data_IF_318553761093
#
_entry.id   IF_318553761093
#
_cell.length_a   1.000
_cell.length_b   1.000
_cell.length_c   1.000
_cell.angle_alpha   90.00
_cell.angle_beta   90.00
_cell.angle_gamma   90.00
#
_symmetry.space_group_name_H-M   'P 1'
#
loop_
_entity.id
_entity.type
_entity.pdbx_description
1 polymer ?
#
# COMPACT_ATOMS: atom_id res chain seq x y z
N UNK A 1 -14.31 -9.37 -21.93
CA UNK A 1 -14.65 -9.54 -21.03
C UNK A 1 -13.51 -9.47 -19.75
N UNK A 2 -13.97 -9.22 -18.85
CA UNK A 2 -13.84 -9.05 -17.28
C UNK A 2 -13.14 -10.40 -16.95
N UNK A 3 -11.73 -10.81 -16.92
CA UNK A 3 -10.76 -12.11 -16.70
C UNK A 3 -11.33 -12.25 -14.93
N UNK A 4 -11.30 -13.84 -14.51
CA UNK A 4 -11.47 -13.90 -13.16
C UNK A 4 -9.54 -13.17 -12.76
N UNK A 5 -9.75 -12.69 -11.51
CA UNK A 5 -8.73 -11.98 -10.78
C UNK A 5 -8.19 -13.11 -10.15
N UNK A 6 -8.82 -14.17 -9.47
CA UNK A 6 -8.28 -14.56 -8.76
C UNK A 6 -7.26 -16.39 -10.07
N UNK A 7 -7.75 -16.21 -11.46
CA UNK A 7 -6.85 -16.86 -12.01
C UNK A 7 -5.18 -16.74 -12.18
N UNK A 8 -4.98 -15.28 -11.66
CA UNK A 8 -4.04 -14.97 -11.71
C UNK A 8 -3.34 -14.82 -10.25
N UNK A 9 -3.56 -16.16 -9.68
CA UNK A 9 -3.45 -15.97 -7.99
C UNK A 9 -3.01 -17.54 -7.72
N UNK A 10 -1.53 -18.23 -8.64
CA UNK A 10 -1.14 -19.64 -8.42
C UNK A 10 -0.71 -19.39 -6.88
N UNK A 11 -0.27 -18.78 -6.57
CA UNK A 11 0.42 -19.06 -5.40
C UNK A 11 -0.21 -18.89 -3.97
N UNK A 12 -1.43 -17.83 -3.72
CA UNK A 12 -2.58 -17.86 -3.26
C UNK A 12 -3.21 -19.04 -3.30
N UNK A 13 -3.57 -19.35 -4.44
CA UNK A 13 -4.28 -20.89 -4.22
C UNK A 13 -3.62 -22.14 -3.69
N UNK A 14 -2.27 -22.10 -3.40
CA UNK A 14 -1.68 -23.11 -2.44
C UNK A 14 -1.62 -22.60 -1.18
N UNK A 15 -2.21 -21.68 -0.77
CA UNK A 15 -2.44 -21.28 0.91
C UNK A 15 -4.01 -21.56 1.22
N UNK A 16 -3.96 -21.93 2.29
CA UNK A 16 -5.32 -22.44 3.27
C UNK A 16 -6.11 -20.98 3.05
N UNK A 17 -7.13 -20.94 2.27
CA UNK A 17 -8.27 -19.98 1.81
C UNK A 17 -9.47 -20.74 2.56
N UNK A 18 -10.77 -19.28 2.66
CA UNK A 18 -11.84 -19.42 2.70
C UNK A 18 -12.85 -19.60 1.64
N UNK A 19 -12.65 -20.35 1.04
CA UNK A 19 -13.50 -21.51 -0.08
C UNK A 19 -15.01 -21.20 -0.24
N UNK A 20 -15.45 -20.95 0.90
CA UNK A 20 -16.88 -20.41 1.34
C UNK A 20 -17.14 -19.09 1.21
N UNK A 21 -15.97 -18.23 1.91
CA UNK A 21 -16.19 -16.73 1.51
C UNK A 21 -15.94 -16.55 -0.13
N UNK A 22 -15.07 -17.28 -0.63
CA UNK A 22 -14.85 -16.65 -2.50
C UNK A 22 -15.72 -16.63 -3.23
N UNK A 23 -16.61 -17.96 -2.64
CA UNK A 23 -17.26 -18.55 -3.74
C UNK A 23 -18.67 -17.19 -3.54
N UNK A 24 -18.68 -16.54 -2.51
CA UNK A 24 -20.03 -15.67 -2.27
C UNK A 24 -19.25 -14.09 -2.63
N UNK A 25 -18.08 -14.18 -2.68
CA UNK A 25 -18.00 -12.88 -2.96
C UNK A 25 -17.50 -12.46 -4.21
N UNK A 26 -17.08 -13.57 -4.96
CA UNK A 26 -17.28 -13.95 -6.73
C UNK A 26 -18.65 -13.76 -7.01
N UNK A 27 -19.37 -13.87 -6.61
CA UNK A 27 -21.10 -13.41 -7.15
C UNK A 27 -20.96 -12.25 -7.11
N UNK A 28 -20.66 -11.03 -5.68
CA UNK A 28 -20.76 -9.63 -5.96
C UNK A 28 -19.69 -9.40 -6.60
N UNK A 29 -18.11 -9.34 -7.43
CA UNK A 29 -17.69 -9.49 -8.47
C UNK A 29 -18.10 -8.98 -9.73
N UNK A 30 -19.29 -10.53 -9.77
CA UNK A 30 -19.94 -10.58 -11.25
C UNK A 30 -20.57 -9.31 -11.76
N UNK A 31 -21.43 -8.91 -10.20
CA UNK A 31 -22.07 -7.57 -9.96
C UNK A 31 -21.36 -6.59 -10.36
N UNK A 32 -20.40 -6.14 -10.03
CA UNK A 32 -19.40 -5.46 -10.18
C UNK A 32 -19.02 -5.31 -11.73
N UNK A 33 -18.72 -6.17 -12.35
CA UNK A 33 -17.88 -6.35 -13.41
C UNK A 33 -19.59 -6.39 -14.04
N UNK A 34 -20.91 -6.76 -14.55
CA UNK A 34 -22.13 -6.02 -14.88
C UNK A 34 -22.64 -4.47 -14.30
N UNK A 35 -22.09 -4.34 -13.54
CA UNK A 35 -22.03 -2.99 -13.32
C UNK A 35 -21.29 -1.67 -14.06
N UNK A 36 -19.74 -1.94 -13.77
CA UNK A 36 -19.13 -1.62 -15.01
C UNK A 36 -18.96 -1.92 -16.68
N UNK A 37 -19.68 -2.45 -17.03
CA UNK A 37 -19.47 -2.50 -18.37
C UNK A 37 -20.84 -1.51 -19.28
N UNK A 38 -22.19 -1.00 -17.76
CA UNK A 38 -22.98 0.11 -17.97
C UNK A 38 -22.36 1.54 -18.29
N UNK A 39 -21.16 1.92 -18.62
CA UNK A 39 -20.67 2.81 -18.27
C UNK A 39 -20.57 3.71 -19.98
N UNK A 40 -20.16 4.86 -20.11
CA UNK A 40 -19.19 5.55 -19.77
C UNK A 40 -18.73 5.75 -18.03
N UNK A 41 -18.10 6.01 -17.07
CA UNK A 41 -17.10 5.92 -16.14
C UNK A 41 -16.62 6.70 -16.10
N UNK A 42 -16.03 7.75 -17.29
CA UNK A 42 -15.28 9.07 -17.19
C UNK A 42 -16.32 10.20 -18.23
N UNK A 43 -16.46 11.18 -17.12
CA UNK A 43 -17.14 12.29 -18.34
C UNK A 43 -16.05 13.35 -18.73
N UNK A 44 -15.38 12.65 -19.74
CA UNK A 44 -14.23 13.32 -20.75
C UNK A 44 -14.80 14.85 -20.98
N UNK A 45 -16.06 15.58 -20.63
CA UNK A 45 -16.54 17.03 -20.84
C UNK A 45 -15.97 17.40 -19.36
N UNK A 46 -15.94 16.83 -18.46
CA UNK A 46 -15.52 17.53 -17.30
C UNK A 46 -14.74 18.24 -17.23
N UNK A 47 -13.34 17.60 -17.50
CA UNK A 47 -12.08 18.37 -17.82
C UNK A 47 -11.41 18.33 -18.71
N UNK A 48 -10.27 19.56 -18.84
CA UNK A 48 -9.99 20.48 -19.86
C UNK A 48 -8.74 18.94 -19.92
N UNK A 49 -8.62 18.12 -20.83
CA UNK A 49 -7.67 17.18 -21.21
C UNK A 49 -8.03 15.87 -21.72
N UNK A 50 -7.40 14.71 -22.04
CA UNK A 50 -7.43 13.25 -22.21
C UNK A 50 -7.41 12.59 -21.22
N UNK A 51 -8.42 11.89 -20.50
CA UNK A 51 -8.49 10.96 -20.05
C UNK A 51 -8.17 9.23 -20.69
N UNK A 52 -7.49 8.23 -19.59
CA UNK A 52 -7.53 7.09 -20.07
C UNK A 52 -6.73 6.02 -18.91
N UNK A 53 -8.44 5.13 -19.01
CA UNK A 53 -8.13 3.93 -17.55
C UNK A 53 -6.63 3.54 -17.99
N UNK A 54 -6.01 3.30 -15.98
CA UNK A 54 -4.70 2.86 -16.28
C UNK A 54 -4.61 1.38 -16.25
N UNK A 55 -5.82 0.46 -15.46
CA UNK A 55 -5.56 -0.83 -15.35
C UNK A 55 -4.76 -2.06 -16.70
N UNK A 56 -3.73 -2.12 -15.76
CA UNK A 56 -2.67 -2.77 -16.63
C UNK A 56 -2.62 -2.59 -17.62
N UNK A 57 -1.95 -0.83 -17.83
CA UNK A 57 -1.43 -0.08 -18.80
C UNK A 57 -0.29 0.73 -18.71
N UNK A 58 0.65 0.55 -19.68
CA UNK A 58 1.81 1.34 -19.65
C UNK A 58 1.69 3.00 -20.10
N UNK A 59 2.23 4.35 -19.59
CA UNK A 59 2.71 4.90 -20.06
C UNK A 59 4.03 5.40 -20.41
N UNK A 60 4.23 6.13 -21.24
CA UNK A 60 5.98 7.34 -21.34
C UNK A 60 5.72 8.37 -21.76
N UNK A 61 6.66 9.63 -20.99
CA UNK A 61 6.38 10.87 -20.87
C UNK A 61 7.61 11.02 -20.83
N UNK A 62 8.64 11.34 -22.45
CA UNK A 62 10.03 11.60 -22.37
C UNK A 62 10.80 10.75 -21.86
N UNK A 63 11.69 11.13 -21.35
CA UNK A 63 12.76 9.37 -20.44
C UNK A 63 12.06 8.28 -19.09
N UNK A 64 10.23 8.72 -18.83
CA UNK A 64 9.98 8.49 -18.00
C UNK A 64 8.84 7.33 -18.47
N UNK A 65 8.78 6.13 -18.12
CA UNK A 65 7.78 5.25 -18.12
C UNK A 65 7.15 5.01 -16.47
N UNK A 66 6.04 4.80 -16.84
CA UNK A 66 5.03 4.83 -15.60
C UNK A 66 4.16 3.00 -16.55
N UNK A 67 4.23 2.31 -15.34
CA UNK A 67 3.59 1.04 -15.70
C UNK A 67 2.22 0.99 -14.59
N UNK A 68 1.38 0.73 -14.54
CA UNK A 68 -0.26 0.29 -13.39
C UNK A 68 0.12 -1.31 -13.98
N UNK A 69 -0.33 -1.50 -12.66
CA UNK A 69 -0.68 -3.21 -12.37
C UNK A 69 -2.15 -3.52 -12.88
N UNK A 70 -2.52 -4.61 -13.22
CA UNK A 70 -3.92 -4.77 -13.48
C UNK A 70 -4.37 -4.50 -12.03
N UNK A 71 -6.04 -4.21 -11.78
CA UNK A 71 -6.91 -4.34 -10.54
C UNK A 71 -5.96 -4.94 -9.90
N UNK A 72 -5.74 -5.27 -8.23
CA UNK A 72 -5.34 -5.66 -7.13
C UNK A 72 -6.11 -5.82 -6.14
N UNK A 73 -6.34 -6.72 -5.40
CA UNK A 73 -7.15 -6.92 -4.35
C UNK A 73 -6.70 -5.97 -3.66
N UNK A 74 -7.78 -5.04 -2.74
CA UNK A 74 -7.32 -4.14 -1.46
C UNK A 74 -7.63 -5.52 -0.14
N UNK A 75 -6.70 -6.32 0.15
CA UNK A 75 -7.29 -7.42 0.88
C UNK A 75 -7.28 -8.79 0.81
N UNK A 76 -8.14 -9.49 0.66
CA UNK A 76 -8.21 -10.85 0.38
C UNK A 76 -8.72 -11.00 -0.53
N UNK A 77 -8.60 -11.67 -1.18
CA UNK A 77 -9.55 -11.86 -2.90
C UNK A 77 -11.18 -12.05 -2.52
N UNK A 78 -11.39 -11.09 -3.75
CA UNK A 78 -12.90 -10.71 -3.68
C UNK A 78 -13.31 -9.95 -2.68
N UNK A 79 -12.78 -9.32 -1.34
CA UNK A 79 -12.91 -8.71 -0.33
C UNK A 79 -13.99 -7.59 -0.65
N UNK A 80 -14.72 -6.78 0.54
CA UNK A 80 -15.43 -5.29 0.16
C UNK A 80 -14.00 -4.11 -0.05
N UNK A 81 -13.22 -4.01 0.67
CA UNK A 81 -12.25 -2.73 0.79
C UNK A 81 -12.09 -2.06 -0.47
N UNK A 82 -12.15 -3.10 -1.51
CA UNK A 82 -11.75 -2.27 -3.17
C UNK A 82 -10.89 -3.22 -3.77
N UNK A 83 -10.39 -2.31 -4.80
CA UNK A 83 -8.96 -2.34 -5.58
C UNK A 83 -8.03 -1.01 -5.87
N UNK A 84 -7.00 -1.62 -6.10
CA UNK A 84 -5.89 -0.70 -6.36
C UNK A 84 -4.97 -1.14 -7.39
N UNK A 85 -4.59 0.31 -7.85
CA UNK A 85 -3.20 0.20 -8.99
C UNK A 85 -1.74 0.08 -8.64
N UNK A 86 -1.28 -0.80 -8.32
CA UNK A 86 0.23 -0.41 -8.04
C UNK A 86 0.63 0.04 -9.12
N UNK A 87 2.08 0.80 -8.54
CA UNK A 87 2.41 1.73 -10.04
C UNK A 87 3.73 1.81 -9.97
N UNK A 88 4.72 1.32 -10.55
CA UNK A 88 6.23 1.14 -10.96
C UNK A 88 6.31 2.18 -11.84
N UNK A 89 7.29 3.30 -11.84
CA UNK A 89 7.80 4.21 -12.38
C UNK A 89 9.42 4.11 -12.75
N UNK A 90 10.35 3.96 -14.29
CA UNK A 90 11.37 3.91 -14.41
C UNK A 90 11.34 5.14 -14.96
N UNK A 91 12.61 5.78 -14.70
CA UNK A 91 13.53 7.12 -15.19
C UNK A 91 14.93 6.64 -14.68
N UNK A 92 15.70 7.03 -15.88
CA UNK A 92 17.33 7.56 -16.07
C UNK A 92 17.85 5.82 -15.20
N UNK A 93 17.50 4.85 -15.43
CA UNK A 93 18.05 3.38 -14.71
C UNK A 93 17.47 3.31 -13.53
N UNK A 94 16.37 4.11 -12.89
CA UNK A 94 15.98 4.21 -11.44
C UNK A 94 14.40 3.54 -11.47
N UNK A 95 14.64 2.55 -11.02
CA UNK A 95 12.81 1.87 -10.61
C UNK A 95 12.06 2.57 -9.16
N UNK A 96 11.02 2.64 -9.73
CA UNK A 96 10.44 2.67 -7.78
C UNK A 96 9.38 2.38 -8.17
N UNK A 97 8.82 1.33 -7.16
CA UNK A 97 7.49 0.43 -7.08
C UNK A 97 6.79 1.53 -6.11
N UNK A 98 5.49 1.53 -6.23
CA UNK A 98 4.51 2.11 -4.92
C UNK A 98 3.41 1.34 -5.06
N UNK A 99 3.11 0.40 -4.12
CA UNK A 99 2.42 -0.84 -4.02
C UNK A 99 1.11 -0.87 -3.49
N UNK A 100 1.29 0.04 -2.63
CA UNK A 100 0.02 0.67 -1.73
C UNK A 100 -1.23 1.04 -2.55
N UNK A 101 -2.37 0.34 -1.90
CA UNK A 101 -2.71 -0.21 0.08
C UNK A 101 -3.20 -1.89 -0.29
N UNK A 102 -1.90 -2.74 -0.22
CA UNK A 102 -1.66 -4.16 -0.28
C UNK A 102 -1.85 -4.44 0.98
N UNK A 103 -2.10 -4.39 2.41
CA UNK A 103 -1.95 -4.41 3.82
C UNK A 103 -0.90 -5.27 4.38
N UNK A 104 -0.15 -5.34 3.59
CA UNK A 104 1.53 -6.16 4.04
C UNK A 104 1.62 -6.97 3.31
N UNK A 105 1.53 -7.19 1.57
CA UNK A 105 0.85 -7.87 0.83
C UNK A 105 0.49 -8.70 1.48
N UNK A 106 -1.16 -8.90 1.53
CA UNK A 106 -1.83 -10.11 2.22
C UNK A 106 -2.05 -11.01 1.12
N UNK A 107 -1.85 -10.96 -0.46
CA UNK A 107 -1.92 -12.25 -1.44
C UNK A 107 -0.29 -12.51 -1.35
N UNK A 108 0.24 -13.66 -1.34
CA UNK A 108 1.68 -13.96 -1.84
C UNK A 108 1.56 -13.86 -3.48
N UNK A 109 1.17 -13.58 -4.68
CA UNK A 109 1.25 -13.67 -5.50
C UNK A 109 1.83 -12.03 -6.04
N UNK A 110 1.09 -10.49 -5.05
CA UNK A 110 1.82 -9.39 -4.95
C UNK A 110 2.96 -9.40 -3.84
N UNK A 111 3.46 -9.93 -2.92
CA UNK A 111 4.52 -10.28 -2.73
C UNK A 111 5.63 -10.54 -3.35
N UNK A 112 5.39 -11.84 -4.42
CA UNK A 112 6.04 -12.12 -5.35
C UNK A 112 6.23 -11.11 -6.28
N UNK A 113 5.30 -10.74 -6.86
CA UNK A 113 5.50 -9.23 -8.03
C UNK A 113 6.40 -8.73 -7.46
N UNK A 114 6.54 -7.63 -6.45
CA UNK A 114 7.23 -6.78 -6.00
C UNK A 114 8.21 -7.54 -6.23
N UNK A 115 8.97 -8.33 -5.53
CA UNK A 115 10.08 -9.09 -5.36
C UNK A 115 10.80 -9.14 -6.77
N UNK A 116 9.63 -10.06 -7.99
CA UNK A 116 10.67 -10.15 -9.31
C UNK A 116 10.41 -8.89 -9.73
N UNK A 117 9.64 -7.29 -9.68
CA UNK A 117 9.98 -5.92 -10.25
C UNK A 117 11.16 -5.77 -9.90
N UNK A 118 12.04 -6.02 -8.56
CA UNK A 118 13.72 -5.62 -8.52
C UNK A 118 13.75 -3.73 -8.34
N UNK A 119 12.46 -3.37 -7.44
CA UNK A 119 12.78 -1.97 -7.50
C UNK A 119 14.17 -1.70 -6.94
N UNK A 120 14.22 0.13 -7.46
CA UNK A 120 15.26 0.02 -6.70
C UNK A 120 14.95 1.14 -4.96
N UNK A 121 13.67 1.77 -5.34
CA UNK A 121 12.62 2.26 -4.44
C UNK A 121 11.38 1.75 -4.25
N UNK A 122 11.56 0.91 -2.78
CA UNK A 122 9.88 0.45 -2.80
C UNK A 122 9.28 1.25 -1.65
N UNK A 123 8.17 1.68 -2.03
CA UNK A 123 6.78 2.38 -0.97
C UNK A 123 5.84 0.83 -1.01
N UNK A 124 6.00 0.85 0.36
CA UNK A 124 4.76 -0.65 0.95
C UNK A 124 4.11 -0.36 1.78
N UNK A 125 2.85 -0.79 1.74
CA UNK A 125 2.32 -0.71 2.90
C UNK A 125 2.33 -1.43 4.10
N UNK A 126 2.46 -1.47 5.18
CA UNK A 126 2.35 -2.60 6.10
C UNK A 126 1.15 -3.70 6.83
N UNK A 127 0.97 -4.41 7.17
CA UNK A 127 -0.28 -5.10 7.58
C UNK A 127 -0.65 -3.94 8.58
N UNK A 128 -1.97 -4.03 8.47
CA UNK A 128 -3.06 -3.56 9.18
C UNK A 128 -3.24 -3.48 10.46
N UNK A 129 -2.39 -3.90 11.26
CA UNK A 129 -2.33 -4.35 12.60
C UNK A 129 -3.85 -3.97 13.59
N UNK A 130 -4.12 -2.93 13.39
CA UNK A 130 -4.90 -2.42 14.56
C UNK A 130 -6.20 -3.20 13.58
N UNK A 131 -6.24 -3.70 13.16
CA UNK A 131 -7.48 -4.36 12.53
C UNK A 131 -7.77 -5.57 13.01
N UNK A 132 -7.11 -6.05 14.19
CA UNK A 132 -7.14 -7.68 14.38
C UNK A 132 -8.03 -7.82 15.17
N UNK A 133 -9.17 -8.90 15.00
CA UNK A 133 -10.57 -8.82 15.52
C UNK A 133 -11.56 -8.29 14.40
N UNK A 134 -12.06 -7.11 14.44
CA UNK A 134 -12.85 -6.43 13.73
C UNK A 134 -13.36 -6.85 12.15
N UNK A 135 -12.15 -7.20 11.28
CA UNK A 135 -11.82 -7.00 9.96
C UNK A 135 -10.86 -7.93 9.84
N UNK A 136 -9.87 -8.32 10.71
CA UNK A 136 -8.56 -8.83 9.96
C UNK A 136 -8.41 -10.06 11.11
N UNK A 137 -8.82 -11.71 10.58
CA UNK A 137 -7.76 -12.75 11.36
C UNK A 137 -6.58 -12.96 11.59
N UNK A 138 -6.63 -13.43 13.07
CA UNK A 138 -4.93 -13.95 13.27
C UNK A 138 -4.63 -14.46 11.92
N UNK A 139 -4.84 -15.37 11.26
CA UNK A 139 -4.18 -16.08 10.67
C UNK A 139 -3.78 -15.48 9.23
N UNK A 140 -4.88 -13.83 8.97
CA UNK A 140 -4.43 -13.33 7.45
C UNK A 140 -3.47 -12.41 8.05
N UNK A 141 -3.57 -11.91 9.20
CA UNK A 141 -2.40 -11.09 9.64
C UNK A 141 -1.13 -11.55 9.88
N UNK A 142 -0.73 -12.78 10.14
CA UNK A 142 0.55 -13.63 10.27
C UNK A 142 0.86 -13.73 8.75
N UNK A 143 -0.03 -14.21 7.62
CA UNK A 143 0.32 -14.26 6.74
C UNK A 143 0.53 -12.98 5.87
N UNK A 144 0.11 -11.55 6.28
CA UNK A 144 1.07 -10.25 5.98
C UNK A 144 1.59 -9.87 6.74
N UNK A 145 2.48 -10.24 7.84
CA UNK A 145 3.30 -9.73 8.57
C UNK A 145 4.75 -11.05 7.83
N UNK A 146 4.15 -12.05 7.28
CA UNK A 146 5.44 -13.01 6.78
C UNK A 146 5.45 -12.35 5.83
N UNK A 147 4.81 -12.10 4.44
CA UNK A 147 5.04 -11.80 3.11
C UNK A 147 5.15 -10.39 3.19
N UNK A 148 5.16 -9.34 4.21
CA UNK A 148 5.58 -7.94 4.80
C UNK A 148 7.32 -8.43 4.53
N UNK A 149 7.51 -9.17 5.68
CA UNK A 149 8.79 -9.42 5.87
C UNK A 149 10.06 -9.65 5.13
N UNK A 150 8.73 -10.94 4.03
CA UNK A 150 9.39 -11.46 2.71
C UNK A 150 9.88 -10.74 1.79
N UNK A 151 8.86 -9.42 1.67
CA UNK A 151 8.91 -8.74 0.79
C UNK A 151 10.38 -7.96 0.42
N UNK A 152 10.57 -6.72 1.82
CA UNK A 152 11.89 -6.61 2.32
C UNK A 152 12.79 -6.94 2.47
N UNK A 153 13.02 -8.22 2.76
CA UNK A 153 14.26 -9.12 2.66
C UNK A 153 14.29 -9.37 1.02
N UNK A 154 13.85 -9.38 0.57
CA UNK A 154 14.14 -10.04 -1.18
C UNK A 154 14.04 -9.60 -2.53
N UNK A 155 13.30 -7.90 -2.05
CA UNK A 155 13.32 -7.13 -3.23
C UNK A 155 14.81 -6.72 -3.12
N UNK A 156 15.58 -6.34 -2.09
CA UNK A 156 16.94 -5.73 -2.26
C UNK A 156 16.73 -4.26 -2.77
N UNK A 157 15.71 -3.46 -2.73
CA UNK A 157 15.97 -2.17 -2.76
C UNK A 157 16.56 -1.73 -1.88
N UNK A 158 17.50 -0.61 -2.40
CA UNK A 158 18.15 0.48 -1.68
C UNK A 158 17.68 1.18 -0.62
N UNK A 159 16.05 1.65 -0.94
CA UNK A 159 15.51 2.36 -0.34
C UNK A 159 14.32 1.32 -0.07
N UNK A 160 13.42 1.25 1.42
CA UNK A 160 12.11 0.64 1.40
C UNK A 160 11.19 1.76 2.22
N UNK A 161 10.18 1.94 1.92
CA UNK A 161 9.38 2.72 2.87
C UNK A 161 8.20 2.03 3.25
N UNK A 162 8.35 1.66 4.71
CA UNK A 162 6.66 0.80 4.89
C UNK A 162 6.15 1.87 6.06
N UNK A 163 4.78 1.85 5.71
CA UNK A 163 4.12 2.79 6.19
C UNK A 163 2.67 3.04 6.43
N UNK A 164 1.65 3.56 5.46
CA UNK A 164 0.37 3.93 5.73
C UNK A 164 -0.68 3.16 6.97
N UNK A 165 -0.80 1.74 6.99
CA UNK A 165 -1.48 0.97 8.01
C UNK A 165 -0.49 0.39 9.35
N UNK A 166 0.65 -0.08 9.03
CA UNK A 166 1.71 0.12 10.53
C UNK A 166 1.91 1.21 11.06
N UNK A 167 1.79 2.18 10.12
CA UNK A 167 2.58 3.28 11.59
C UNK A 167 1.36 3.93 12.26
N UNK A 168 -0.06 3.18 12.10
CA UNK A 168 -1.08 3.93 12.97
C UNK A 168 -1.20 3.04 14.22
N UNK A 169 -0.39 2.12 14.37
CA UNK A 169 -0.44 1.17 16.18
C UNK A 169 0.89 1.72 16.83
N UNK A 170 1.22 2.15 17.88
CA UNK A 170 2.88 2.41 17.93
C UNK A 170 3.20 1.23 18.56
N UNK A 171 2.95 -0.02 18.28
CA UNK A 171 3.66 -1.09 18.19
C UNK A 171 4.35 -1.66 17.09
N UNK A 172 4.47 -1.24 16.30
CA UNK A 172 4.17 -1.70 14.76
C UNK A 172 5.91 -1.66 15.20
N UNK A 173 6.84 -1.26 15.41
CA UNK A 173 8.25 -1.92 15.39
C UNK A 173 8.75 -2.99 15.43
N UNK A 174 7.56 -3.26 16.79
CA UNK A 174 8.38 -4.32 17.53
C UNK A 174 7.50 -5.80 16.32
N UNK A 175 6.35 -5.40 15.99
CA UNK A 175 5.58 -6.21 15.15
C UNK A 175 6.53 -7.29 13.57
N UNK A 176 6.66 -5.92 13.22
CA UNK A 176 7.40 -5.83 11.95
C UNK A 176 9.21 -5.83 12.38
N UNK A 177 9.75 -6.04 13.46
CA UNK A 177 11.45 -5.92 13.81
C UNK A 177 11.89 -6.61 12.54
N UNK A 178 11.97 -7.23 11.97
CA UNK A 178 12.27 -8.13 10.68
C UNK A 178 12.58 -7.41 9.66
N UNK A 179 11.82 -6.63 9.35
CA UNK A 179 11.62 -5.73 8.46
C UNK A 179 12.44 -4.21 8.42
N UNK A 180 12.41 -4.04 9.75
CA UNK A 180 13.31 -2.63 10.09
C UNK A 180 14.60 -2.95 10.30
N UNK A 181 14.87 -4.18 10.89
CA UNK A 181 15.90 -4.63 10.86
C UNK A 181 17.03 -4.83 9.55
N UNK A 182 16.20 -5.11 8.16
CA UNK A 182 16.17 -5.28 6.96
C UNK A 182 16.74 -3.49 6.72
N UNK A 183 16.44 -2.75 7.33
CA UNK A 183 16.69 -1.21 6.29
C UNK A 183 15.25 -0.68 6.26
N UNK A 184 14.28 -1.41 6.07
CA UNK A 184 13.04 -0.64 6.06
C UNK A 184 13.00 0.79 7.21
N UNK A 185 12.78 1.74 6.68
CA UNK A 185 11.98 3.35 6.97
C UNK A 185 10.56 3.64 6.94
N UNK A 186 10.47 4.55 8.01
CA UNK A 186 8.86 4.83 7.71
C UNK A 186 8.82 5.92 6.64
N UNK A 187 8.06 6.47 6.07
CA UNK A 187 8.01 8.48 5.32
C UNK A 187 8.52 9.07 6.52
N UNK A 188 7.74 9.06 7.55
CA UNK A 188 8.25 10.15 8.35
C UNK A 188 9.77 10.10 8.96
N UNK A 189 10.31 9.11 8.98
CA UNK A 189 12.35 8.59 9.30
C UNK A 189 12.61 9.27 7.93
N UNK A 190 12.03 8.79 6.33
CA UNK A 190 13.00 9.83 5.47
C UNK A 190 13.15 10.97 5.88
N UNK A 191 12.24 11.78 6.07
CA UNK A 191 12.00 13.10 5.89
C UNK A 191 12.66 13.48 7.57
N UNK A 192 13.45 12.79 8.17
CA UNK A 192 14.38 13.14 9.53
C UNK A 192 13.22 13.40 10.37
N UNK A 193 12.06 13.08 10.57
CA UNK A 193 10.93 13.26 12.00
C UNK A 193 10.72 11.57 12.36
N UNK A 194 10.42 11.14 13.82
CA UNK A 194 10.04 10.53 14.31
C UNK A 194 8.41 10.10 13.96
N UNK A 195 8.28 8.93 13.29
CA UNK A 195 6.44 8.45 13.07
C UNK A 195 5.92 9.42 14.61
N UNK A 196 4.42 9.37 13.67
CA UNK A 196 3.08 10.11 15.26
C UNK A 196 3.46 9.18 16.09
N UNK A 197 3.29 7.96 16.11
CA UNK A 197 2.76 7.41 17.17
C UNK A 197 4.16 7.20 18.27
N UNK A 198 5.41 7.61 17.79
CA UNK A 198 6.69 7.70 18.94
C UNK A 198 6.25 8.85 19.33
N UNK A 199 6.15 10.13 18.68
CA UNK A 199 6.03 11.42 19.13
C UNK A 199 4.84 11.57 20.17
N UNK A 200 3.70 10.88 19.70
CA UNK A 200 2.60 10.80 20.72
C UNK A 200 2.77 9.98 22.32
N UNK A 201 3.43 8.89 22.14
CA UNK A 201 4.33 8.31 23.39
C UNK A 201 4.90 9.62 23.90
N UNK A 202 5.73 10.47 23.05
CA UNK A 202 7.04 11.53 23.63
C UNK A 202 5.97 12.56 24.25
N UNK A 203 5.43 13.46 23.85
CA UNK A 203 4.50 14.19 24.72
C UNK A 203 3.58 13.56 25.37
N UNK A 204 3.39 12.61 25.66
CA UNK A 204 2.64 11.85 26.87
C UNK A 204 3.60 11.97 27.91
N UNK A 205 4.80 11.54 27.86
CA UNK A 205 5.66 11.66 29.15
C UNK A 205 6.58 12.76 29.07
N UNK A 206 6.65 13.69 28.39
CA UNK A 206 7.25 15.03 28.54
C UNK A 206 5.83 16.03 29.19
N UNK A 207 4.59 15.48 29.09
CA UNK A 207 3.64 16.45 29.59
C UNK A 207 3.12 17.54 28.76
N UNK A 208 3.72 17.37 27.44
CA UNK A 208 3.55 18.19 26.32
C UNK A 208 1.91 17.99 25.45
N UNK A 209 0.95 16.79 25.51
CA UNK A 209 -0.14 16.41 24.86
C UNK A 209 -0.88 17.38 24.96
N UNK A 210 -1.44 17.94 26.07
CA UNK A 210 -2.19 19.21 25.62
C UNK A 210 -2.17 20.16 24.88
N UNK A 211 -0.96 20.57 24.74
CA UNK A 211 -0.59 21.70 24.43
C UNK A 211 -0.45 21.48 22.40
N UNK A 212 0.25 19.99 22.47
CA UNK A 212 -0.36 19.51 20.99
C UNK A 212 -1.40 19.17 20.35
N UNK A 213 -2.14 18.30 21.07
CA UNK A 213 -3.77 18.71 20.94
C UNK A 213 -4.16 19.75 20.25
N UNK A 214 -4.07 20.75 20.97
CA UNK A 214 -4.57 22.34 20.61
C UNK A 214 -3.90 22.77 19.32
N UNK A 215 -2.60 22.59 18.65
CA UNK A 215 -2.09 23.00 17.83
C UNK A 215 -2.82 21.69 16.66
N UNK A 216 -3.42 20.84 17.22
CA UNK A 216 -4.04 19.59 15.43
C UNK A 216 -5.07 20.24 15.67
N UNK A 217 -5.47 20.74 16.74
CA UNK A 217 -7.27 21.05 16.26
C UNK A 217 -7.23 22.42 15.84
N UNK A 218 -6.29 23.71 15.71
CA UNK A 218 -6.37 24.45 15.41
C UNK A 218 -5.53 24.20 13.35
N UNK A 219 -5.11 22.89 13.48
CA UNK A 219 -4.39 22.79 11.58
C UNK A 219 -3.04 23.33 11.82
N UNK A 220 -2.22 23.69 13.12
CA UNK A 220 -0.87 24.45 13.03
C UNK A 220 0.32 23.22 13.23
N UNK A 221 -0.24 21.88 13.35
CA UNK A 221 0.42 21.05 13.38
C UNK A 221 1.24 20.58 12.74
N UNK A 222 2.77 20.57 12.24
CA UNK A 222 3.62 20.21 11.46
C UNK A 222 3.72 20.68 10.52
N UNK A 223 3.10 21.81 10.13
CA UNK A 223 2.68 22.87 8.76
C UNK A 223 3.77 22.67 7.96
N UNK A 224 5.28 22.54 8.63
CA UNK A 224 6.95 22.40 7.85
C UNK A 224 6.85 21.59 6.92
N UNK A 225 5.59 20.24 7.28
CA UNK A 225 5.98 18.93 6.35
C UNK A 225 5.24 19.10 4.96
N UNK A 226 4.11 20.30 5.23
CA UNK A 226 3.55 20.93 3.76
C UNK A 226 4.53 22.08 2.74
N UNK A 227 5.81 22.17 3.49
CA UNK A 227 6.54 23.02 2.93
C UNK A 227 7.74 22.08 1.77
N UNK A 228 8.21 21.90 0.29
CA UNK A 228 8.38 21.11 0.10
C UNK A 228 10.14 21.27 0.32
N UNK A 229 10.47 19.78 0.12
CA UNK A 229 12.26 20.29 0.45
C UNK A 229 12.72 21.04 -0.31
N UNK A 230 13.90 21.80 0.60
CA UNK A 230 14.72 22.55 -0.42
C UNK A 230 15.41 21.64 -0.89
N UNK A 231 15.33 21.15 -2.24
CA UNK A 231 15.95 20.75 -3.04
C UNK A 231 17.08 21.65 -3.58
N UNK A 232 18.33 21.46 -2.65
CA UNK A 232 19.62 22.09 -3.16
C UNK A 232 20.08 21.53 -4.94
N UNK A 233 20.25 22.30 -5.51
CA UNK A 233 20.79 21.27 -7.02
C UNK A 233 22.14 22.15 -7.05
#
# INVERSE_FOLDING_TARGET
DYPDPVESLPLAARTQRREDLLGKWRKRFLGLTRLWRKGPWLDEGSFRGRGAYADGRGFRVGGTTVRFTHPLFHGVEYASPGWVLAIVVEHGGVKLLYSSDLQGPLIEDYAAWIVEERPDVLILDGPATYLLGPLQSKTSLARAIKNCVWTVEKARAGLVVLDHHLTREPGFRGKLGRAFSAGAVTGAELFGIPPLTDRLASWRETGELDRVLKLAASRELDLELLEPPRLSF
#
